data_IF_048388924685
#
_entry.id   IF_048388924685
#
_cell.length_a   1.000
_cell.length_b   1.000
_cell.length_c   1.000
_cell.angle_alpha   90.00
_cell.angle_beta   90.00
_cell.angle_gamma   90.00
#
_symmetry.space_group_name_H-M   'P 1'
#
loop_
_entity.id
_entity.type
_entity.pdbx_description
1 polymer ?
#
# COMPACT_ATOMS: atom_id res chain seq x y z
N UNK A 1 2.32 10.62 24.18
CA UNK A 1 1.72 10.11 23.39
C UNK A 1 2.68 10.39 21.97
N UNK A 2 3.27 9.32 21.50
CA UNK A 2 3.91 9.96 20.32
C UNK A 2 3.19 9.59 19.11
N UNK A 3 2.91 10.72 18.45
CA UNK A 3 2.22 10.90 17.61
C UNK A 3 3.41 11.37 16.50
N UNK A 4 3.44 11.11 15.01
CA UNK A 4 4.47 11.68 14.05
C UNK A 4 3.77 12.68 13.69
N UNK A 5 5.09 14.03 13.70
CA UNK A 5 4.71 15.20 13.88
C UNK A 5 5.13 15.62 12.70
N UNK A 6 6.13 15.19 11.82
CA UNK A 6 6.58 15.18 10.89
C UNK A 6 7.24 14.28 9.70
N UNK A 7 7.32 14.29 8.33
CA UNK A 7 7.68 13.21 7.85
C UNK A 7 8.83 13.80 6.56
N UNK A 8 9.12 13.61 6.54
CA UNK A 8 10.90 13.84 5.04
C UNK A 8 10.89 12.66 4.36
N UNK A 9 10.51 12.40 2.83
CA UNK A 9 11.15 11.80 1.60
C UNK A 9 11.89 12.60 0.82
N UNK A 10 12.88 11.57 0.37
CA UNK A 10 13.81 12.56 -0.71
C UNK A 10 13.27 11.32 -1.96
N UNK A 11 12.93 11.52 -3.08
CA UNK A 11 13.04 11.23 -4.36
C UNK A 11 13.29 11.63 -5.63
N UNK A 12 12.64 10.81 -6.66
CA UNK A 12 12.89 11.69 -8.43
C UNK A 12 11.95 13.07 -7.92
N UNK A 13 12.58 14.09 -8.42
CA UNK A 13 12.02 15.58 -8.78
C UNK A 13 11.51 15.52 -9.93
N UNK A 14 12.91 15.06 -10.98
CA UNK A 14 12.42 15.26 -12.25
C UNK A 14 13.15 13.87 -12.65
N UNK A 15 13.32 13.58 -14.22
CA UNK A 15 14.09 12.31 -14.70
C UNK A 15 15.72 12.56 -14.15
N UNK A 16 16.40 13.62 -13.62
CA UNK A 16 17.69 13.46 -13.69
C UNK A 16 17.98 14.10 -12.42
N UNK A 17 16.81 14.75 -11.33
CA UNK A 17 16.86 15.49 -10.53
C UNK A 17 16.50 14.66 -8.95
N UNK A 18 17.45 14.09 -8.28
CA UNK A 18 16.48 13.68 -7.09
C UNK A 18 16.73 14.91 -5.95
N UNK A 19 15.67 14.94 -5.35
CA UNK A 19 15.27 15.99 -3.94
C UNK A 19 14.54 15.31 -2.59
N UNK A 20 13.71 16.54 -2.44
CA UNK A 20 12.70 16.01 -1.06
C UNK A 20 11.55 16.11 -2.20
N UNK A 21 10.82 14.91 -2.08
CA UNK A 21 9.36 14.76 -2.98
C UNK A 21 8.09 15.17 -1.57
N UNK A 22 8.83 14.58 -0.43
CA UNK A 22 7.48 15.09 0.80
C UNK A 22 8.00 15.88 2.04
N UNK A 23 7.29 17.08 2.32
CA UNK A 23 8.29 17.23 3.68
C UNK A 23 6.91 17.73 4.81
N UNK A 24 6.29 16.64 4.96
CA UNK A 24 4.68 16.61 5.35
C UNK A 24 5.29 17.47 7.11
N UNK A 25 4.11 18.48 7.75
CA UNK A 25 4.03 18.40 9.03
C UNK A 25 2.36 18.26 9.22
N UNK A 26 2.01 17.42 10.36
CA UNK A 26 1.37 17.14 10.73
C UNK A 26 0.59 17.74 12.07
N UNK A 27 -0.97 17.80 12.30
CA UNK A 27 -1.88 18.67 13.26
C UNK A 27 -2.47 17.67 13.61
N UNK A 28 -2.77 17.46 15.45
CA UNK A 28 -3.73 16.57 15.68
C UNK A 28 -4.44 16.91 16.76
N UNK A 29 -5.78 16.55 16.70
CA UNK A 29 -7.04 16.64 18.27
C UNK A 29 -6.58 15.11 18.98
N UNK A 30 -5.88 15.49 19.99
CA UNK A 30 -5.32 14.19 20.84
C UNK A 30 -4.47 13.46 20.16
N UNK A 31 -4.90 12.14 19.52
CA UNK A 31 -4.18 11.29 18.65
C UNK A 31 -4.94 11.16 17.16
N UNK A 32 -5.97 12.01 17.18
CA UNK A 32 -6.57 12.00 15.62
C UNK A 32 -6.08 13.11 14.77
N UNK A 33 -5.43 12.28 13.71
CA UNK A 33 -4.89 13.63 12.87
C UNK A 33 -6.07 14.88 12.39
N UNK A 34 -5.44 16.04 12.24
CA UNK A 34 -6.52 16.71 12.37
C UNK A 34 -5.99 17.21 10.63
N UNK A 35 -4.89 17.39 10.39
CA UNK A 35 -4.73 18.36 8.99
C UNK A 35 -3.40 17.58 8.30
N UNK A 36 -2.84 18.39 7.36
CA UNK A 36 -1.28 17.54 6.72
C UNK A 36 -0.82 18.51 5.99
N UNK A 37 0.04 19.31 6.11
CA UNK A 37 0.27 19.89 4.80
C UNK A 37 1.88 19.54 4.70
N UNK A 38 1.92 19.80 3.09
CA UNK A 38 3.02 19.14 2.31
C UNK A 38 4.11 20.78 1.95
N UNK A 39 5.54 21.27 2.61
CA UNK A 39 6.04 21.85 1.88
C UNK A 39 6.63 21.70 1.24
N UNK A 40 6.82 20.37 0.32
CA UNK A 40 7.61 20.23 -0.75
C UNK A 40 6.99 20.55 -2.07
N UNK A 41 8.04 20.91 -2.99
CA UNK A 41 7.18 21.14 -4.36
C UNK A 41 7.22 20.49 -5.16
N UNK A 42 5.93 19.97 -5.85
CA UNK A 42 4.96 18.61 -6.41
C UNK A 42 6.89 17.98 -7.53
N UNK A 43 6.75 16.81 -7.33
CA UNK A 43 7.67 16.65 -8.66
C UNK A 43 7.13 16.40 -9.77
N UNK A 44 7.97 16.22 -10.80
CA UNK A 44 7.06 16.76 -12.19
C UNK A 44 7.17 15.03 -12.81
N UNK A 45 7.59 14.14 -12.33
CA UNK A 45 8.22 12.75 -12.59
C UNK A 45 6.96 12.01 -12.59
N UNK A 46 5.87 11.49 -13.45
CA UNK A 46 4.87 10.69 -13.35
C UNK A 46 5.16 9.44 -12.36
N UNK A 47 4.41 9.28 -11.32
CA UNK A 47 4.47 7.83 -10.49
C UNK A 47 5.27 8.07 -9.54
N UNK A 48 5.92 9.07 -9.10
CA UNK A 48 6.98 9.62 -7.75
C UNK A 48 5.90 9.55 -6.85
N UNK A 49 6.82 8.45 -6.19
CA UNK A 49 6.00 8.67 -4.67
C UNK A 49 6.17 10.15 -3.59
N UNK A 50 4.68 10.67 -3.89
CA UNK A 50 4.51 11.63 -3.57
C UNK A 50 3.16 11.83 -2.48
N UNK A 51 3.01 12.51 -1.64
CA UNK A 51 1.45 12.64 -0.71
C UNK A 51 1.01 13.88 -1.44
N UNK A 52 -0.01 13.73 -1.62
CA UNK A 52 -0.69 14.72 -2.42
C UNK A 52 -1.56 15.20 -1.35
N UNK A 53 -1.28 16.85 -1.13
CA UNK A 53 -1.82 17.27 -0.34
C UNK A 53 -2.84 18.14 -1.38
N UNK A 54 -4.16 17.39 -1.13
CA UNK A 54 -5.03 17.76 -1.73
C UNK A 54 -6.18 19.09 -1.59
N UNK A 55 -5.77 19.22 -0.02
CA UNK A 55 -6.56 19.86 1.01
C UNK A 55 -5.92 21.13 1.60
N UNK A 56 -6.41 22.04 2.17
CA UNK A 56 -5.58 22.97 2.74
C UNK A 56 -6.62 23.40 4.02
N UNK A 57 -7.01 23.01 4.90
CA UNK A 57 -8.24 22.92 5.92
C UNK A 57 -7.96 22.60 7.36
N UNK A 58 -8.19 23.31 8.33
CA UNK A 58 -7.59 22.90 10.07
C UNK A 58 -8.24 21.66 9.95
N UNK A 59 -8.99 21.00 9.43
CA UNK A 59 -9.44 19.72 9.89
C UNK A 59 -9.64 18.96 8.73
N UNK A 60 -8.86 17.83 7.80
CA UNK A 60 -9.18 17.60 6.70
C UNK A 60 -9.13 16.09 7.20
N UNK A 61 -9.20 15.42 8.35
CA UNK A 61 -9.42 14.10 8.41
C UNK A 61 -10.26 14.02 9.33
N UNK A 62 -11.77 13.34 9.59
CA UNK A 62 -12.81 12.99 11.02
C UNK A 62 -12.66 11.67 11.41
N UNK A 63 -13.69 11.67 12.49
CA UNK A 63 -13.99 10.44 12.94
C UNK A 63 -14.82 10.31 13.76
N UNK A 64 -15.21 8.81 13.75
CA UNK A 64 -16.51 8.29 14.63
C UNK A 64 -16.34 8.60 16.42
N UNK A 65 -17.04 7.78 16.64
CA UNK A 65 -16.90 8.18 18.62
C UNK A 65 -16.19 6.96 18.73
N UNK A 66 -15.82 5.90 17.86
CA UNK A 66 -14.52 4.77 18.50
C UNK A 66 -13.66 5.26 17.41
N UNK A 67 -13.22 6.47 17.10
CA UNK A 67 -12.04 6.81 16.71
C UNK A 67 -11.63 5.91 15.45
N UNK A 68 -12.43 5.82 14.76
CA UNK A 68 -12.63 5.47 13.31
C UNK A 68 -12.07 6.30 12.39
N UNK A 69 -11.50 6.89 11.13
CA UNK A 69 -11.28 7.75 10.24
C UNK A 69 -12.62 7.72 9.24
N UNK A 70 -13.14 8.63 8.91
CA UNK A 70 -14.62 8.76 8.47
C UNK A 70 -14.55 9.72 7.24
N UNK A 71 -13.33 10.27 7.11
CA UNK A 71 -12.97 11.43 5.64
C UNK A 71 -11.89 11.69 5.68
N UNK A 72 -11.28 11.88 4.66
CA UNK A 72 -9.84 12.09 4.34
C UNK A 72 -10.33 13.07 3.15
N UNK A 73 -9.89 14.59 3.09
CA UNK A 73 -9.86 15.27 1.98
C UNK A 73 -8.92 15.30 0.96
N UNK A 74 -8.22 14.86 1.87
CA UNK A 74 -6.31 14.81 0.60
C UNK A 74 -6.52 13.48 -0.21
N UNK A 75 -7.02 12.03 -0.31
CA UNK A 75 -7.50 11.58 -0.78
C UNK A 75 -9.21 11.52 -1.50
N UNK A 76 -9.68 12.64 -1.22
CA UNK A 76 -10.96 12.79 -1.74
C UNK A 76 -11.99 11.77 -1.03
N UNK A 77 -11.70 11.31 0.12
CA UNK A 77 -12.26 10.25 0.97
C UNK A 77 -13.82 11.05 1.43
N UNK A 78 -14.97 11.40 0.91
CA UNK A 78 -15.98 11.08 1.39
C UNK A 78 -16.50 11.01 2.57
N UNK A 79 -16.61 9.76 2.33
CA UNK A 79 -17.12 8.93 3.99
C UNK A 79 -16.44 7.61 4.01
N UNK A 80 -16.19 7.17 5.07
CA UNK A 80 -15.88 5.74 5.67
C UNK A 80 -16.70 5.11 6.34
N UNK A 81 -17.33 4.23 6.19
CA UNK A 81 -18.53 3.32 7.41
C UNK A 81 -17.67 1.92 7.53
N UNK A 82 -17.93 1.63 8.97
CA UNK A 82 -17.28 0.18 9.58
C UNK A 82 -18.01 -0.13 10.36
N UNK A 83 -17.99 -1.89 10.00
CA UNK A 83 -18.84 -2.74 11.14
C UNK A 83 -18.37 -3.02 12.00
N UNK A 84 -19.17 -3.54 12.87
CA UNK A 84 -19.38 -3.82 14.69
C UNK A 84 -17.71 -4.27 14.49
N UNK A 85 -17.00 -4.50 14.26
CA UNK A 85 -15.16 -4.98 14.17
C UNK A 85 -14.51 -3.88 14.08
N UNK A 86 -15.17 -2.63 13.56
CA UNK A 86 -14.56 -1.26 13.46
C UNK A 86 -13.17 -1.68 12.07
N UNK A 87 -13.58 -2.69 11.15
CA UNK A 87 -12.82 -3.03 10.04
C UNK A 87 -14.05 -2.19 8.78
N UNK A 88 -13.83 -1.19 7.76
CA UNK A 88 -14.51 -0.44 7.00
C UNK A 88 -15.06 -1.37 6.23
N UNK A 89 -16.67 -1.10 6.29
CA UNK A 89 -17.35 -1.89 5.04
C UNK A 89 -17.81 -1.01 4.13
N UNK A 90 -17.56 0.07 3.77
CA UNK A 90 -17.68 1.43 3.02
C UNK A 90 -16.87 2.46 2.67
N UNK A 91 -16.07 2.41 1.45
CA UNK A 91 -15.40 3.96 1.57
C UNK A 91 -15.69 4.52 0.51
N UNK A 92 -16.34 5.56 0.13
CA UNK A 92 -16.61 6.77 -0.49
C UNK A 92 -15.96 7.58 -0.94
N UNK A 93 -15.69 7.90 -2.13
CA UNK A 93 -14.40 8.66 -2.81
C UNK A 93 -15.26 9.45 -3.95
N UNK A 94 -14.07 10.28 -4.60
CA UNK A 94 -14.83 10.84 -5.77
C UNK A 94 -14.12 10.15 -7.20
N UNK A 95 -13.58 8.77 -6.50
CA UNK A 95 -13.52 8.04 -8.18
C UNK A 95 -14.52 7.07 -7.79
N UNK A 96 -15.37 7.01 -6.81
CA UNK A 96 -15.95 5.88 -6.74
C UNK A 96 -16.65 5.27 -5.61
N UNK A 97 -16.92 3.74 -5.09
CA UNK A 97 -16.96 3.39 -3.87
C UNK A 97 -16.86 2.03 -3.86
N UNK A 98 -15.56 2.01 -2.75
CA UNK A 98 -15.68 0.41 -2.41
C UNK A 98 -16.31 -0.20 -1.14
N UNK A 99 -16.72 -1.13 -1.56
CA UNK A 99 -17.74 -2.07 -0.35
C UNK A 99 -16.90 -3.16 0.09
N UNK A 100 -16.58 -3.83 1.12
CA UNK A 100 -15.79 -5.04 1.50
C UNK A 100 -16.89 -5.65 2.63
N UNK A 101 -17.18 -7.01 2.66
CA UNK A 101 -17.70 -7.90 3.37
C UNK A 101 -16.61 -9.11 4.16
N UNK A 102 -17.18 -9.36 5.56
CA UNK A 102 -16.85 -10.23 6.03
C UNK A 102 -17.29 -11.13 6.90
N UNK A 103 -16.22 -12.08 7.31
CA UNK A 103 -16.56 -13.08 7.75
C UNK A 103 -17.09 -12.91 9.28
N UNK A 104 -17.54 -13.78 10.30
CA UNK A 104 -17.77 -13.58 11.67
C UNK A 104 -16.41 -13.08 11.93
N UNK A 105 -15.88 -13.97 12.31
CA UNK A 105 -14.30 -13.97 12.72
C UNK A 105 -13.24 -12.68 11.85
N UNK A 106 -13.96 -11.91 11.18
CA UNK A 106 -13.18 -10.99 10.69
C UNK A 106 -12.52 -10.79 9.37
N UNK A 107 -12.03 -12.50 8.99
CA UNK A 107 -11.78 -12.64 7.32
C UNK A 107 -12.54 -11.85 6.35
N UNK A 108 -11.85 -11.45 5.59
CA UNK A 108 -12.25 -10.46 4.25
C UNK A 108 -12.80 -11.46 3.32
N UNK A 109 -14.08 -11.46 3.10
CA UNK A 109 -15.00 -12.85 2.03
C UNK A 109 -14.42 -11.82 0.97
N UNK A 110 -14.90 -10.40 0.94
CA UNK A 110 -15.10 -9.53 -1.03
C UNK A 110 -15.16 -8.33 -0.36
N UNK A 111 -14.69 -7.90 -1.88
CA UNK A 111 -14.22 -6.65 -1.94
C UNK A 111 -15.01 -6.03 -3.19
N UNK A 112 -15.99 -5.34 -3.37
CA UNK A 112 -16.72 -4.39 -4.75
C UNK A 112 -16.03 -2.88 -4.75
N UNK A 113 -15.86 -2.40 -6.23
CA UNK A 113 -15.38 -1.39 -6.57
C UNK A 113 -16.26 -1.31 -7.39
N UNK A 114 -17.39 -0.23 -7.62
CA UNK A 114 -18.13 0.69 -8.19
C UNK A 114 -17.56 2.16 -8.70
N UNK A 115 -16.92 2.31 -9.72
CA UNK A 115 -16.88 3.04 -9.95
C UNK A 115 -17.50 4.00 -10.72
N UNK A 116 -17.27 5.40 -10.88
CA UNK A 116 -18.11 6.77 -11.61
C UNK A 116 -18.94 6.28 -13.19
N UNK A 117 -18.28 5.77 -13.87
CA UNK A 117 -18.34 5.68 -14.80
C UNK A 117 -19.46 4.01 -14.78
N UNK A 118 -19.62 4.05 -13.61
CA UNK A 118 -20.67 2.45 -13.04
C UNK A 118 -19.86 1.16 -13.62
N UNK A 119 -18.81 1.22 -13.80
CA UNK A 119 -17.93 -0.09 -14.08
C UNK A 119 -17.68 -0.85 -12.77
N UNK A 120 -18.15 -1.78 -12.31
CA UNK A 120 -18.79 -2.80 -11.16
C UNK A 120 -17.45 -4.04 -11.47
N UNK A 121 -16.51 -4.08 -10.42
CA UNK A 121 -15.63 -4.96 -10.46
C UNK A 121 -15.68 -5.89 -8.69
N UNK A 122 -15.64 -7.23 -8.50
CA UNK A 122 -15.81 -7.96 -8.00
C UNK A 122 -14.44 -8.71 -7.35
N UNK A 123 -13.81 -8.71 -5.49
CA UNK A 123 -13.02 -9.71 -5.77
C UNK A 123 -13.57 -10.12 -4.47
N UNK A 124 -13.42 -11.44 -4.65
CA UNK A 124 -13.77 -12.83 -3.64
C UNK A 124 -12.45 -13.34 -3.07
N UNK A 125 -12.63 -13.63 -1.86
CA UNK A 125 -11.54 -14.48 -1.15
C UNK A 125 -12.02 -15.61 -0.36
N UNK A 126 -11.66 -16.48 -0.71
CA UNK A 126 -11.65 -17.92 -0.01
C UNK A 126 -10.53 -18.71 -0.07
N UNK A 127 -10.26 -18.78 1.82
CA UNK A 127 -8.61 -18.94 1.71
C UNK A 127 -7.50 -18.54 0.96
N UNK A 128 -6.91 -19.48 0.43
CA UNK A 128 -6.02 -19.05 -0.67
C UNK A 128 -6.37 -19.18 -1.93
N UNK A 129 -7.48 -19.03 -2.47
CA UNK A 129 -8.55 -18.57 -3.57
C UNK A 129 -8.74 -16.95 -3.67
N UNK A 130 -8.07 -16.42 -4.43
CA UNK A 130 -9.29 -15.04 -4.89
C UNK A 130 -9.32 -15.11 -6.70
N UNK A 131 -10.82 -15.21 -6.43
CA UNK A 131 -11.43 -14.68 -7.65
C UNK A 131 -11.60 -13.08 -7.54
N UNK A 132 -11.48 -12.71 -9.57
CA UNK A 132 -12.40 -11.40 -9.80
C UNK A 132 -12.94 -11.90 -10.53
N UNK A 133 -14.25 -11.38 -10.71
CA UNK A 133 -15.33 -11.66 -11.28
C UNK A 133 -15.85 -12.68 -11.64
N UNK A 134 -16.46 -13.70 -10.79
CA UNK A 134 -16.73 -15.02 -10.36
C UNK A 134 -15.55 -16.19 -11.09
N UNK A 135 -14.13 -15.42 -11.89
CA UNK A 135 -13.53 -16.34 -12.26
C UNK A 135 -12.24 -16.37 -11.31
N UNK A 136 -11.69 -18.14 -11.13
CA UNK A 136 -10.10 -17.47 -10.25
C UNK A 136 -9.65 -16.78 -11.10
N UNK A 137 -8.63 -15.87 -10.09
CA UNK A 137 -7.85 -14.74 -10.36
C UNK A 137 -6.17 -15.56 -9.97
N UNK A 138 -6.11 -15.92 -8.52
CA UNK A 138 -4.97 -16.27 -7.60
C UNK A 138 -5.32 -17.16 -6.94
N UNK A 139 -4.16 -18.52 -6.99
CA UNK A 139 -4.09 -19.45 -5.91
C UNK A 139 -2.82 -19.13 -5.17
N UNK A 140 -3.17 -18.47 -3.62
CA UNK A 140 -2.07 -18.14 -2.92
C UNK A 140 -1.32 -18.85 -2.42
N UNK A 141 0.13 -19.41 -2.46
CA UNK A 141 1.04 -20.31 -1.49
C UNK A 141 2.03 -19.66 -0.81
N UNK A 142 2.53 -20.01 0.35
CA UNK A 142 3.67 -19.55 0.69
C UNK A 142 4.97 -18.80 0.28
N UNK A 143 5.10 -18.46 -0.49
CA UNK A 143 6.12 -17.97 -1.16
C UNK A 143 5.70 -17.28 -2.58
N UNK A 144 4.60 -17.16 -2.91
CA UNK A 144 3.99 -16.55 -4.16
C UNK A 144 2.68 -17.07 -4.31
N UNK A 145 2.53 -16.81 -5.61
CA UNK A 145 0.68 -16.93 -6.02
C UNK A 145 1.04 -17.71 -7.41
N UNK A 146 0.13 -18.59 -7.70
CA UNK A 146 0.07 -19.13 -9.27
C UNK A 146 -1.18 -18.30 -9.83
N UNK A 147 -1.05 -17.67 -11.19
CA UNK A 147 -1.63 -16.61 -11.96
C UNK A 147 -2.59 -17.58 -12.42
N UNK A 148 -3.97 -17.16 -12.51
CA UNK A 148 -4.78 -18.34 -13.25
C UNK A 148 -5.72 -17.39 -14.06
N UNK A 149 -5.35 -16.01 -14.14
CA UNK A 149 -6.17 -15.08 -15.29
C UNK A 149 -4.94 -14.99 -16.51
N UNK A 150 -4.52 -16.06 -16.97
CA UNK A 150 -3.99 -16.14 -18.16
C UNK A 150 -4.00 -17.39 -19.34
N UNK A 151 -3.46 -17.52 -20.33
CA UNK A 151 -3.40 -18.69 -21.43
C UNK A 151 -2.75 -19.81 -20.58
N UNK A 152 -1.91 -19.74 -19.64
CA UNK A 152 -1.78 -21.06 -19.17
C UNK A 152 -1.10 -20.81 -17.54
N UNK A 153 -1.43 -21.40 -16.55
CA UNK A 153 -0.91 -21.10 -15.44
C UNK A 153 -0.19 -20.66 -15.00
N UNK A 154 0.62 -19.19 -14.44
CA UNK A 154 2.03 -18.94 -14.21
C UNK A 154 2.02 -18.77 -12.89
N UNK A 155 3.10 -19.48 -12.44
CA UNK A 155 3.84 -19.56 -10.92
C UNK A 155 4.87 -17.97 -10.82
N UNK A 156 4.10 -17.51 -9.75
CA UNK A 156 5.32 -16.14 -9.39
C UNK A 156 5.44 -16.23 -7.84
N UNK A 157 7.15 -16.33 -8.32
CA UNK A 157 7.51 -16.09 -6.54
C UNK A 157 7.92 -15.00 -5.95
N UNK A 158 7.63 -14.94 -4.80
CA UNK A 158 8.03 -13.50 -4.13
C UNK A 158 9.32 -13.48 -3.38
N UNK A 159 10.19 -13.02 -3.66
CA UNK A 159 11.10 -12.65 -2.95
C UNK A 159 10.88 -11.53 -1.81
N UNK A 160 11.83 -11.86 -0.38
CA UNK A 160 10.76 -10.41 0.36
C UNK A 160 12.44 -10.31 1.27
N UNK A 161 11.93 -8.93 1.68
CA UNK A 161 12.83 -8.44 2.70
C UNK A 161 13.13 -9.13 4.09
N UNK A 162 13.65 -8.98 4.91
CA UNK A 162 13.31 -9.61 6.46
C UNK A 162 12.49 -8.84 6.74
N UNK A 163 11.62 -8.14 7.00
CA UNK A 163 10.20 -7.57 7.44
C UNK A 163 9.07 -8.39 6.67
N UNK A 164 9.43 -9.32 5.28
CA UNK A 164 8.48 -10.02 4.89
C UNK A 164 7.58 -9.44 3.17
N UNK A 165 8.02 -8.21 3.28
CA UNK A 165 7.90 -7.24 2.16
C UNK A 165 8.42 -7.89 0.79
N UNK A 166 7.43 -8.08 -0.02
CA UNK A 166 7.88 -8.52 -1.22
C UNK A 166 8.81 -7.28 -2.28
N UNK A 167 9.56 -7.45 -2.40
CA UNK A 167 10.88 -6.65 -3.14
C UNK A 167 10.61 -7.27 -4.80
N UNK A 168 11.02 -8.70 -5.25
CA UNK A 168 10.79 -8.67 -6.38
C UNK A 168 9.86 -9.97 -6.52
N UNK A 169 9.09 -9.93 -7.84
CA UNK A 169 8.11 -11.19 -8.07
C UNK A 169 8.67 -11.51 -9.51
N UNK A 170 9.18 -12.66 -9.05
CA UNK A 170 9.59 -13.46 -10.39
C UNK A 170 8.93 -15.04 -10.81
N UNK A 171 9.53 -15.39 -12.24
CA UNK A 171 8.88 -16.47 -12.76
C UNK A 171 9.74 -17.42 -12.60
N UNK A 172 9.34 -18.68 -12.75
CA UNK A 172 10.39 -20.45 -12.45
C UNK A 172 11.44 -19.88 -13.27
N UNK A 173 11.78 -19.02 -14.73
CA UNK A 173 12.74 -19.01 -15.37
C UNK A 173 13.99 -18.04 -14.65
N UNK A 174 13.59 -17.52 -13.46
CA UNK A 174 14.30 -16.42 -12.59
C UNK A 174 14.62 -14.96 -13.38
N UNK A 175 12.92 -14.89 -14.52
CA UNK A 175 12.50 -13.39 -14.82
C UNK A 175 11.99 -12.68 -13.55
N UNK A 176 12.40 -11.21 -13.30
CA UNK A 176 11.90 -10.49 -12.76
C UNK A 176 10.38 -9.79 -13.30
N UNK A 177 9.28 -9.94 -12.87
CA UNK A 177 8.08 -9.58 -13.69
C UNK A 177 7.51 -8.40 -13.21
N UNK A 178 7.85 -7.86 -11.13
CA UNK A 178 7.46 -6.93 -10.76
C UNK A 178 8.89 -7.07 -9.75
N UNK A 179 9.49 -5.52 -9.48
CA UNK A 179 10.05 -5.20 -8.46
C UNK A 179 9.60 -3.88 -7.52
N UNK A 180 9.74 -3.96 -6.38
CA UNK A 180 9.48 -3.48 -5.15
C UNK A 180 10.48 -2.54 -4.64
N UNK A 181 10.44 -0.95 -4.57
CA UNK A 181 11.12 -0.76 -3.53
C UNK A 181 9.91 0.31 -2.45
N UNK A 182 10.62 0.38 -1.17
CA UNK A 182 9.40 0.84 -0.16
C UNK A 182 10.44 2.22 0.68
N UNK A 183 10.11 3.27 0.41
CA UNK A 183 10.44 3.84 2.20
C UNK A 183 9.98 2.66 3.43
N UNK A 184 10.57 3.38 4.45
CA UNK A 184 10.32 2.57 5.47
C UNK A 184 8.78 2.38 6.07
N UNK A 185 7.90 3.42 6.16
CA UNK A 185 6.35 3.43 6.11
C UNK A 185 5.90 2.52 4.86
N UNK A 186 6.20 1.58 4.17
CA UNK A 186 5.80 0.91 2.68
C UNK A 186 5.49 2.00 2.13
N UNK A 187 5.05 2.84 1.64
CA UNK A 187 5.10 3.88 1.28
C UNK A 187 6.04 3.68 -0.68
N UNK A 188 5.11 2.87 -2.23
CA UNK A 188 6.32 2.80 -2.97
C UNK A 188 7.54 3.61 -3.13
N UNK A 189 8.49 3.62 -4.09
CA UNK A 189 8.63 4.46 -4.74
C UNK A 189 8.22 4.25 -6.17
N UNK A 190 8.67 5.74 -6.70
CA UNK A 190 8.02 5.35 -8.21
C UNK A 190 9.34 4.68 -9.30
N UNK A 191 8.81 3.99 -10.25
CA UNK A 191 9.45 3.03 -10.97
C UNK A 191 9.49 1.56 -10.19
N UNK A 192 9.16 1.33 -8.72
CA UNK A 192 9.73 -0.33 -8.75
C UNK A 192 7.80 -0.95 -9.36
N UNK A 193 8.36 -1.05 -10.79
CA UNK A 193 7.08 -2.47 -11.19
C UNK A 193 5.66 -2.01 -11.01
N UNK A 194 5.44 -0.79 -11.22
CA UNK A 194 4.12 -0.26 -11.84
C UNK A 194 4.03 -0.19 -13.36
N UNK A 195 3.45 -1.51 -13.62
CA UNK A 195 3.23 -1.43 -15.03
C UNK A 195 1.57 -0.71 -15.56
N UNK A 196 2.20 0.25 -16.32
CA UNK A 196 1.49 1.14 -16.55
C UNK A 196 1.63 2.51 -16.36
N UNK A 197 2.48 2.93 -17.12
CA UNK A 197 3.12 4.91 -17.73
C UNK A 197 3.67 4.91 -16.65
N UNK A 198 4.64 4.72 -16.04
CA UNK A 198 5.18 5.63 -15.23
C UNK A 198 6.98 5.17 -16.10
N UNK A 199 7.61 6.16 -16.72
CA UNK A 199 8.64 5.98 -16.94
C UNK A 199 9.86 5.54 -16.08
N UNK A 200 10.52 4.24 -16.75
CA UNK A 200 11.54 3.67 -16.35
C UNK A 200 12.82 4.75 -16.03
N UNK A 201 13.06 4.97 -14.42
CA UNK A 201 14.01 5.34 -13.84
C UNK A 201 15.08 4.67 -13.30
N UNK A 202 16.23 5.16 -13.73
CA UNK A 202 17.69 4.35 -13.13
C UNK A 202 17.64 4.86 -11.59
N UNK A 203 18.18 3.39 -10.80
CA UNK A 203 18.35 4.09 -9.44
C UNK A 203 19.64 3.34 -9.11
N UNK A 204 20.72 4.53 -8.28
CA UNK A 204 21.89 4.44 -8.08
C UNK A 204 21.65 3.16 -7.57
N UNK A 205 22.35 1.91 -7.96
CA UNK A 205 22.50 1.06 -6.64
C UNK A 205 22.17 -0.14 -7.40
N UNK A 206 22.36 -0.37 -8.97
CA UNK A 206 22.85 -1.30 -9.79
C UNK A 206 21.43 -2.36 -10.17
N UNK A 207 20.29 -1.32 -10.45
CA UNK A 207 19.33 -1.84 -11.20
C UNK A 207 18.54 -0.99 -12.03
N UNK A 208 18.88 -0.82 -13.08
CA UNK A 208 18.19 -0.14 -14.02
C UNK A 208 17.17 -1.06 -14.94
N UNK A 209 15.45 0.03 -14.58
CA UNK A 209 14.77 -0.88 -15.04
C UNK A 209 13.88 0.06 -16.30
N UNK A 210 14.91 0.18 -17.66
CA UNK A 210 14.50 0.87 -18.75
C UNK A 210 15.60 -0.01 -19.88
N UNK A 211 14.61 -1.29 -19.86
CA UNK A 211 15.20 -1.97 -21.15
C UNK A 211 16.61 -1.96 -21.02
N UNK A 212 16.66 -2.10 -20.04
CA UNK A 212 18.49 -2.93 -19.48
C UNK A 212 18.46 -4.47 -18.93
N UNK A 213 19.75 -4.84 -18.51
CA UNK A 213 19.66 -6.16 -18.44
C UNK A 213 20.04 -6.04 -17.16
N UNK A 214 19.48 -6.88 -16.41
CA UNK A 214 19.55 -6.93 -14.94
C UNK A 214 20.32 -8.51 -14.76
N UNK A 215 21.83 -8.07 -14.26
CA UNK A 215 23.12 -8.88 -14.08
C UNK A 215 22.92 -9.60 -12.50
N UNK A 216 22.48 -11.06 -13.03
CA UNK A 216 22.62 -11.47 -11.60
C UNK A 216 23.78 -12.68 -11.87
N UNK A 217 24.99 -12.88 -11.61
CA UNK A 217 25.60 -13.68 -11.45
C UNK A 217 26.11 -14.21 -12.70
N UNK A 218 26.45 -12.96 -13.55
CA UNK A 218 27.29 -13.30 -15.02
C UNK A 218 26.74 -13.78 -15.69
N UNK A 219 25.13 -13.51 -15.81
CA UNK A 219 24.65 -13.86 -17.34
C UNK A 219 23.81 -12.78 -17.41
N UNK A 220 23.71 -11.87 -18.91
CA UNK A 220 22.79 -11.05 -19.00
C UNK A 220 21.62 -11.66 -19.14
N UNK A 221 20.12 -11.69 -18.89
CA UNK A 221 19.40 -11.83 -18.89
C UNK A 221 18.65 -10.20 -18.94
N UNK A 222 18.26 -10.80 -19.98
CA UNK A 222 17.17 -9.19 -20.14
C UNK A 222 15.74 -9.25 -19.27
N UNK A 223 15.67 -8.00 -18.53
CA UNK A 223 14.37 -7.77 -17.78
C UNK A 223 12.87 -7.69 -18.69
N UNK A 224 12.17 -8.40 -19.51
CA UNK A 224 10.92 -8.20 -20.03
C UNK A 224 10.39 -7.66 -18.97
N UNK A 225 9.91 -6.18 -18.91
CA UNK A 225 8.73 -5.84 -18.35
C UNK A 225 7.09 -5.84 -18.49
N UNK A 226 6.99 -6.36 -17.36
CA UNK A 226 5.42 -7.48 -17.61
C UNK A 226 4.54 -6.68 -18.44
N UNK A 227 3.66 -7.16 -19.33
CA UNK A 227 2.19 -6.84 -20.02
C UNK A 227 1.68 -5.96 -19.01
N UNK A 228 1.04 -5.01 -19.86
CA UNK A 228 -0.41 -4.34 -18.83
C UNK A 228 -1.01 -5.56 -18.39
N UNK A 229 -1.38 -5.42 -16.44
CA UNK A 229 -2.56 -6.65 -16.12
C UNK A 229 -1.43 -7.54 -15.16
N UNK A 230 0.07 -7.64 -15.36
CA UNK A 230 0.72 -8.10 -14.72
C UNK A 230 0.99 -8.47 -13.46
N UNK A 231 0.60 -6.86 -12.81
CA UNK A 231 1.43 -6.41 -11.56
C UNK A 231 0.09 -7.00 -10.45
N UNK A 232 0.68 -7.97 -9.46
CA UNK A 232 -0.21 -8.63 -8.38
C UNK A 232 -0.20 -7.37 -7.18
N UNK A 233 -1.21 -7.63 -6.60
CA UNK A 233 -1.19 -6.50 -5.26
C UNK A 233 -0.59 -6.74 -3.83
N UNK A 234 -0.16 -7.69 -3.90
CA UNK A 234 0.64 -8.21 -2.60
C UNK A 234 1.98 -7.50 -2.34
N UNK A 235 2.22 -6.63 -1.75
CA UNK A 235 3.31 -5.50 -1.18
C UNK A 235 3.91 -5.60 -0.20
N UNK A 236 3.83 -4.27 0.58
CA UNK A 236 4.20 -4.08 1.88
C UNK A 236 4.37 -4.95 2.54
N UNK A 237 4.86 -6.19 3.15
CA UNK A 237 4.94 -6.99 4.01
C UNK A 237 4.04 -8.07 3.86
N UNK A 238 3.67 -8.45 2.42
CA UNK A 238 3.08 -9.02 1.91
C UNK A 238 1.45 -8.85 1.62
N UNK A 239 1.14 -7.09 2.14
CA UNK A 239 -0.42 -7.11 2.46
C UNK A 239 -0.53 -6.38 1.19
N UNK A 240 -2.05 -6.54 0.64
CA UNK A 240 -2.92 -5.94 -0.22
C UNK A 240 -2.75 -4.65 -0.52
N UNK A 241 -2.30 -3.95 -1.47
CA UNK A 241 -2.44 -2.55 -1.82
C UNK A 241 -3.79 -2.22 -2.55
N UNK A 242 -4.44 -1.36 -2.30
CA UNK A 242 -5.68 -0.89 -2.92
C UNK A 242 -5.41 0.01 -4.08
N UNK A 243 -5.39 0.30 -5.45
CA UNK A 243 -4.63 1.35 -5.88
C UNK A 243 -6.16 1.18 -6.61
N UNK A 244 -7.29 0.94 -6.68
CA UNK A 244 -8.69 1.65 -7.35
C UNK A 244 -8.34 2.71 -6.85
N UNK A 245 -8.85 3.77 -8.06
CA UNK A 245 -9.31 5.11 -7.65
C UNK A 245 -8.31 5.80 -7.12
N UNK A 246 -7.27 5.73 -7.07
CA UNK A 246 -5.97 5.86 -6.51
C UNK A 246 -6.56 6.17 -4.91
N UNK A 247 -6.93 5.07 -3.98
CA UNK A 247 -6.93 5.31 -2.46
C UNK A 247 -5.37 4.86 -2.05
N UNK A 248 -4.67 4.07 -2.82
CA UNK A 248 -3.00 3.93 -2.02
C UNK A 248 -3.28 3.39 -0.89
N UNK A 249 -4.02 2.73 0.05
CA UNK A 249 -4.10 2.11 1.19
C UNK A 249 -3.58 0.72 1.15
N UNK A 250 -3.16 0.31 2.11
CA UNK A 250 -2.77 -1.42 2.44
C UNK A 250 -3.65 -2.44 3.70
N UNK A 251 -4.37 -3.39 2.85
CA UNK A 251 -5.19 -4.06 3.95
C UNK A 251 -4.53 -4.66 5.33
N UNK A 252 -4.31 -4.25 6.55
CA UNK A 252 -3.36 -4.82 7.10
C UNK A 252 -4.62 -6.05 7.87
N UNK A 253 -5.51 -6.50 7.57
CA UNK A 253 -6.63 -7.59 7.90
C UNK A 253 -7.56 -6.80 8.82
N UNK A 254 -7.37 -6.34 9.93
CA UNK A 254 -7.77 -5.51 11.34
C UNK A 254 -7.64 -4.67 10.89
N UNK A 255 -6.79 -3.58 10.48
CA UNK A 255 -6.78 -2.40 10.01
C UNK A 255 -6.52 -1.64 8.54
N UNK A 256 -7.17 -0.55 8.08
CA UNK A 256 -6.46 -0.10 6.79
C UNK A 256 -5.36 0.83 7.08
N UNK A 257 -4.00 0.86 6.40
CA UNK A 257 -3.20 1.16 6.67
C UNK A 257 -2.76 2.37 5.31
N UNK A 258 -2.36 3.66 6.09
CA UNK A 258 -1.89 4.91 5.28
C UNK A 258 -0.40 4.53 5.07
N UNK A 259 0.09 4.26 3.64
CA UNK A 259 1.82 4.23 3.65
C UNK A 259 2.38 5.74 3.67
N UNK A 260 1.62 6.84 2.96
CA UNK A 260 2.22 8.04 2.88
C UNK A 260 2.08 8.88 4.27
N UNK A 261 1.40 8.30 5.38
CA UNK A 261 1.54 9.00 6.48
C UNK A 261 2.06 8.37 7.99
N UNK A 262 2.12 6.93 7.31
CA UNK A 262 2.97 6.25 8.47
C UNK A 262 2.04 5.15 9.60
N UNK A 263 0.45 5.51 9.49
CA UNK A 263 -0.03 5.05 10.19
C UNK A 263 -1.55 4.30 9.82
N UNK A 264 -2.15 4.00 11.42
CA UNK A 264 -3.54 2.90 10.73
C UNK A 264 -4.54 3.97 10.67
N UNK A 265 -6.15 3.79 10.06
CA UNK A 265 -6.99 4.80 9.67
C UNK A 265 -7.62 4.45 11.24
N UNK A 266 -7.67 3.25 11.86
CA UNK A 266 -8.50 3.09 12.75
C UNK A 266 -7.65 2.97 14.36
N UNK A 267 -8.15 2.84 15.81
CA UNK A 267 -7.74 2.25 16.86
C UNK A 267 -7.67 1.37 16.65
N UNK A 268 -6.00 0.55 17.18
CA UNK A 268 -5.62 -0.38 17.88
C UNK A 268 -6.50 -1.33 18.43
N UNK A 269 -7.22 -2.37 17.89
CA UNK A 269 -7.61 -3.27 18.86
C UNK A 269 -6.98 -3.93 20.21
N UNK A 270 -5.53 -3.74 20.28
CA UNK A 270 -4.44 -4.00 21.24
C UNK A 270 -3.89 -2.66 22.01
N UNK A 271 -4.60 -1.28 21.87
CA UNK A 271 -4.30 -0.32 21.90
C UNK A 271 -3.91 -0.35 23.77
N UNK A 272 -4.89 -1.43 24.53
CA UNK A 272 -5.18 -0.76 26.23
C UNK A 272 -3.25 -1.54 26.63
N UNK A 273 -2.44 -2.28 25.39
CA UNK A 273 -1.60 -2.97 25.84
C UNK A 273 -0.12 -2.18 25.46
N UNK A 274 -0.47 -0.79 24.90
CA UNK A 274 0.38 0.01 24.62
C UNK A 274 -0.33 1.41 24.97
N UNK A 275 -0.14 1.68 25.73
CA UNK A 275 -0.92 3.25 26.12
C UNK A 275 0.13 4.17 26.57
N UNK A 276 1.07 4.11 26.24
CA UNK A 276 2.26 5.21 26.20
C UNK A 276 2.04 5.82 24.43
N UNK A 277 1.52 4.72 23.72
CA UNK A 277 2.24 4.78 22.25
C UNK A 277 0.76 5.47 21.62
N UNK A 278 0.76 6.35 20.38
CA UNK A 278 -0.39 6.72 19.79
C UNK A 278 -1.13 5.31 19.17
N UNK A 279 -2.84 4.73 19.44
CA UNK A 279 -3.42 4.13 18.86
C UNK A 279 -3.31 3.62 17.37
N UNK A 280 -3.41 4.82 16.82
CA UNK A 280 -2.83 4.34 15.38
C UNK A 280 -1.54 4.56 15.19
N UNK A 281 -0.54 4.63 15.48
CA UNK A 281 1.28 4.83 15.13
C UNK A 281 1.22 2.96 14.62
N UNK A 282 2.57 3.71 13.27
CA UNK A 282 2.70 2.14 12.84
C UNK A 282 3.77 1.80 13.61
N UNK A 283 4.53 0.92 14.50
CA UNK A 283 5.46 0.01 14.70
C UNK A 283 6.38 1.12 15.73
N UNK A 284 5.40 1.70 16.51
CA UNK A 284 5.56 2.61 17.76
C UNK A 284 7.09 3.73 17.04
N UNK A 285 6.65 4.16 16.00
CA UNK A 285 7.41 5.03 14.90
C UNK A 285 8.77 4.34 14.21
N UNK A 286 8.88 3.35 14.44
CA UNK A 286 10.61 2.74 14.07
C UNK A 286 9.97 1.53 13.58
N UNK A 287 9.70 1.60 12.23
CA UNK A 287 9.40 0.42 10.92
C UNK A 287 10.32 -0.36 10.59
N UNK A 288 11.47 0.29 10.80
CA UNK A 288 12.96 -1.00 10.25
C UNK A 288 13.16 -1.96 11.23
N UNK A 289 13.05 -1.79 12.96
CA UNK A 289 13.10 -2.27 13.83
C UNK A 289 11.98 -3.98 14.24
N UNK A 290 10.38 -2.81 13.68
CA UNK A 290 9.16 -3.53 14.33
C UNK A 290 8.90 -3.96 13.02
N UNK A 291 7.80 -4.54 13.25
CA UNK A 291 6.56 -4.99 11.77
C UNK A 291 5.18 -5.57 12.61
N UNK A 292 4.60 -4.77 12.01
CA UNK A 292 3.02 -5.46 12.41
C UNK A 292 2.29 -5.96 10.88
N UNK A 293 2.00 -6.93 10.77
CA UNK A 293 1.82 -7.41 10.08
C UNK A 293 0.29 -7.92 9.28
N UNK A 294 -0.27 -7.77 10.87
CA UNK A 294 -1.91 -8.23 10.87
C UNK A 294 -2.49 -6.54 11.04
N UNK A 295 -2.23 -6.27 11.36
CA UNK A 295 -2.92 -4.79 12.56
C UNK A 295 -3.08 -4.68 13.46
N UNK A 296 -2.61 -5.28 14.30
CA UNK A 296 -2.68 -5.77 15.74
C UNK A 296 -1.86 -6.09 16.73
N UNK A 297 -0.59 -6.35 16.20
CA UNK A 297 0.46 -7.15 17.02
C UNK A 297 1.76 -6.56 16.15
N UNK A 298 2.47 -5.45 17.23
CA UNK A 298 4.10 -5.37 16.52
C UNK A 298 5.06 -5.89 17.08
N UNK A 299 5.35 -6.85 16.44
CA UNK A 299 6.22 -7.72 16.73
C UNK A 299 7.81 -6.91 16.89
N UNK A 300 9.10 -7.37 17.31
CA UNK A 300 10.10 -7.01 17.36
C UNK A 300 10.67 -8.01 16.42
N UNK A 301 11.83 -7.52 15.19
CA UNK A 301 12.46 -8.52 13.98
C UNK A 301 13.55 -9.00 15.00
N UNK A 302 13.56 -10.20 15.05
CA UNK A 302 14.97 -10.75 15.64
C UNK A 302 15.96 -10.84 13.69
N UNK A 303 16.90 -9.91 14.28
CA UNK A 303 18.00 -9.85 13.13
C UNK A 303 18.93 -11.00 13.17
#
# INVERSE_FOLDING_TARGET
>A
MDNLLSLSRKGDMTSSLKGIVDNLSMTYDGNMLASVSDSAPAPSVTGSADFRDGASMAVEYTYDRNGNMTSDLNRRISSVSYNRQNRPARIKHSGGTETFTYLPDGTKRERTVLGKDWSLSRTEYRGNLVCADDTLKYILFDGGLIAMDRAEPEYLFFLRDHLGSVRVVARPDGKAVQVNHYYPYGMAFAGGGMSGNAGAHPVEGGVSVAGGSLEIGGETGGMELARPGASQPYRFLGNELYTSNSLGLYDFSARMYDPALGRFLSVDPMAEGYRHLSPYAYCAGNPVVYADKDGKNMNGIHI
#
